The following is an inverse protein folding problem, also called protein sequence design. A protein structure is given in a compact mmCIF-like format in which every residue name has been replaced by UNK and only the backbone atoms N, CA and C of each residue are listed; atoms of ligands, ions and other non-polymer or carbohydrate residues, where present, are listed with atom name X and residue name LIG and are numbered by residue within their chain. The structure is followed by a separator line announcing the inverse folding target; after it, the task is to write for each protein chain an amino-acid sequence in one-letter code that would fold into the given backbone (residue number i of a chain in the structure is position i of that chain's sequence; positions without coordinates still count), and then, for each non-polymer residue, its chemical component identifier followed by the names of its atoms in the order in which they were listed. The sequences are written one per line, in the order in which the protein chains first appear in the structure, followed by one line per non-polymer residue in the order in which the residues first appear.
data_IF_346284113619
#
_entry.id   IF_346284113619
#
_cell.length_a   1.000
_cell.length_b   1.000
_cell.length_c   1.000
_cell.angle_alpha   90.00
_cell.angle_beta   90.00
_cell.angle_gamma   90.00
#
_symmetry.space_group_name_H-M   'P 1'
#
loop_
_entity.id
_entity.type
_entity.pdbx_description
1 polymer ?
#
# COMPACT_ATOMS: atom_id res chain seq x y z
N UNK A 1 15.17 2.85 12.97
CA UNK A 1 15.70 4.08 12.38
C UNK A 1 16.11 5.19 12.84
N UNK A 2 17.04 5.83 12.33
CA UNK A 2 17.87 7.06 13.07
C UNK A 2 16.77 8.25 12.66
N UNK A 3 16.56 8.75 13.86
CA UNK A 3 15.61 9.97 13.75
C UNK A 3 16.61 11.07 14.39
N UNK A 4 16.61 12.47 13.96
CA UNK A 4 16.62 13.85 14.85
C UNK A 4 15.97 14.13 15.90
N UNK A 5 16.25 14.60 16.96
CA UNK A 5 15.20 14.83 17.92
C UNK A 5 15.42 16.33 18.39
N UNK A 6 14.44 16.85 17.49
CA UNK A 6 14.02 18.25 18.06
C UNK A 6 13.27 18.72 19.07
N UNK A 7 13.31 19.98 19.16
CA UNK A 7 11.87 20.74 19.94
C UNK A 7 10.92 21.05 18.80
N UNK A 8 9.36 20.47 19.19
CA UNK A 8 8.65 21.55 18.76
C UNK A 8 8.67 22.48 17.77
N UNK A 9 8.97 23.42 17.92
CA UNK A 9 9.34 25.12 17.87
C UNK A 9 10.03 24.99 16.66
N UNK A 10 11.07 23.81 16.52
CA UNK A 10 12.11 23.89 15.05
C UNK A 10 11.90 23.02 14.52
N UNK A 11 10.85 21.98 14.62
CA UNK A 11 10.41 20.80 13.61
C UNK A 11 10.29 21.16 12.33
N UNK A 12 9.64 22.68 12.02
CA UNK A 12 9.34 22.82 10.43
C UNK A 12 10.78 22.92 9.58
N UNK A 13 11.33 24.18 10.44
CA UNK A 13 13.02 24.66 9.77
C UNK A 13 13.70 23.57 9.20
N UNK A 14 14.13 22.50 10.54
CA UNK A 14 14.74 21.59 10.64
C UNK A 14 14.69 20.38 9.09
N UNK A 15 13.20 20.03 9.41
CA UNK A 15 12.60 19.25 8.16
C UNK A 15 12.97 19.63 6.98
N UNK A 16 12.62 21.30 6.50
CA UNK A 16 13.11 21.75 5.54
C UNK A 16 14.24 21.11 5.42
N UNK A 17 15.35 21.78 5.39
CA UNK A 17 16.76 21.75 6.18
C UNK A 17 17.23 19.77 5.56
N UNK A 18 16.88 18.80 5.97
CA UNK A 18 16.71 17.40 6.26
C UNK A 18 15.64 17.30 4.40
N UNK A 19 14.98 17.96 4.10
CA UNK A 19 14.60 17.25 3.08
C UNK A 19 15.16 18.13 1.53
N UNK A 20 15.70 19.19 1.87
CA UNK A 20 17.02 19.97 1.08
C UNK A 20 18.36 19.57 0.93
N UNK A 21 18.32 18.45 1.94
CA UNK A 21 19.68 17.35 1.72
C UNK A 21 18.71 16.02 1.08
N UNK A 22 17.75 15.68 1.08
CA UNK A 22 17.28 14.76 0.74
C UNK A 22 17.43 13.46 1.56
N UNK A 23 17.57 13.77 2.71
CA UNK A 23 17.95 12.74 3.54
C UNK A 23 16.42 11.90 4.52
N UNK A 24 15.44 12.70 4.42
CA UNK A 24 14.24 11.99 5.02
C UNK A 24 14.05 10.66 4.08
N UNK A 25 13.90 9.13 4.10
CA UNK A 25 13.39 8.65 3.77
C UNK A 25 11.83 8.47 2.90
N UNK A 26 11.43 8.43 2.05
CA UNK A 26 10.14 8.16 1.16
C UNK A 26 9.42 7.62 2.17
N UNK A 27 7.71 8.20 2.70
CA UNK A 27 6.56 7.94 3.21
C UNK A 27 6.71 7.76 4.67
N UNK A 28 8.24 8.27 5.07
CA UNK A 28 9.06 8.33 6.45
C UNK A 28 7.60 9.74 7.40
N UNK A 29 7.63 9.27 8.49
CA UNK A 29 6.97 10.48 9.19
C UNK A 29 7.21 11.11 10.40
N UNK A 30 7.00 12.08 10.39
CA UNK A 30 7.34 12.75 11.86
C UNK A 30 6.99 12.23 13.28
N UNK A 31 7.58 11.76 14.39
CA UNK A 31 7.06 11.14 14.96
C UNK A 31 6.85 12.21 16.61
N UNK A 32 6.12 11.84 17.40
CA UNK A 32 5.87 12.58 18.54
C UNK A 32 6.98 12.18 19.55
N UNK A 33 7.15 12.93 20.12
CA UNK A 33 8.05 12.58 21.26
C UNK A 33 8.26 13.55 22.77
N UNK A 34 7.13 13.65 23.35
CA UNK A 34 6.65 14.65 24.55
C UNK A 34 6.78 15.94 24.21
N UNK A 35 7.96 17.49 24.30
CA UNK A 35 7.82 18.20 23.71
C UNK A 35 9.11 18.68 22.88
N UNK A 36 9.30 17.09 22.34
CA UNK A 36 10.16 16.85 21.11
C UNK A 36 9.44 16.79 19.30
N UNK A 37 10.03 16.43 18.70
CA UNK A 37 9.31 15.98 17.26
C UNK A 37 10.48 14.87 16.85
N UNK A 38 10.67 13.82 16.24
CA UNK A 38 11.77 12.83 15.59
C UNK A 38 11.57 13.01 14.23
N UNK A 39 12.46 13.70 13.91
CA UNK A 39 12.36 14.22 12.25
C UNK A 39 13.30 13.05 11.35
N UNK A 40 12.73 12.12 10.65
CA UNK A 40 13.29 10.70 10.01
C UNK A 40 14.35 11.65 9.52
N UNK A 41 15.89 10.87 9.72
CA UNK A 41 16.49 10.30 9.09
C UNK A 41 17.19 8.98 8.11
N UNK A 42 17.38 9.07 6.77
CA UNK A 42 17.66 8.07 6.25
C UNK A 42 19.26 7.41 5.72
N UNK A 43 19.10 5.93 5.67
CA UNK A 43 20.61 5.54 5.36
C UNK A 43 21.63 6.36 4.57
N UNK A 44 21.01 7.81 3.88
CA UNK A 44 21.76 8.44 3.26
C UNK A 44 22.33 9.81 3.61
N UNK A 45 21.65 9.84 4.95
CA UNK A 45 22.14 10.53 5.63
C UNK A 45 23.61 10.28 6.48
N UNK A 46 24.43 11.16 6.67
CA UNK A 46 25.85 11.43 7.34
C UNK A 46 26.09 10.42 8.22
N UNK A 47 26.69 9.94 9.21
CA UNK A 47 27.33 9.62 10.23
C UNK A 47 27.61 10.97 11.37
N UNK A 48 27.90 11.92 10.79
CA UNK A 48 28.34 13.10 11.58
C UNK A 48 27.11 13.89 10.80
N UNK A 49 26.34 14.83 10.93
CA UNK A 49 25.59 15.83 10.85
C UNK A 49 26.77 17.01 10.85
N UNK A 50 25.88 17.79 9.81
CA UNK A 50 26.52 19.65 9.65
C UNK A 50 26.22 19.60 11.05
N UNK A 51 27.42 21.15 11.42
CA UNK A 51 26.84 21.93 12.39
C UNK A 51 25.83 22.43 12.84
N UNK A 52 25.04 22.73 11.41
CA UNK A 52 23.70 23.59 11.86
C UNK A 52 22.57 22.23 12.85
N UNK A 53 22.78 21.17 12.97
CA UNK A 53 22.11 19.89 13.16
C UNK A 53 22.72 19.18 14.22
N UNK A 54 24.32 19.39 14.56
CA UNK A 54 25.50 18.73 14.86
C UNK A 54 24.69 18.67 16.91
N UNK A 55 24.24 19.62 17.28
CA UNK A 55 23.35 20.13 18.83
C UNK A 55 22.00 19.43 18.85
N UNK A 56 21.44 18.31 17.85
CA UNK A 56 20.30 18.04 18.30
C UNK A 56 20.73 16.53 17.82
N UNK A 57 20.20 16.02 19.39
CA UNK A 57 20.35 14.32 19.46
C UNK A 57 19.70 13.63 18.54
N UNK A 58 20.65 12.33 18.04
CA UNK A 58 20.10 11.79 17.25
C UNK A 58 19.66 10.09 18.33
N UNK A 59 18.38 9.64 17.80
CA UNK A 59 17.95 8.33 18.54
C UNK A 59 17.23 7.57 17.55
N UNK A 60 17.38 6.36 17.84
CA UNK A 60 16.49 5.31 17.25
C UNK A 60 15.14 5.19 17.47
N UNK A 61 14.10 5.30 16.77
CA UNK A 61 12.42 4.58 16.97
C UNK A 61 12.15 4.04 15.65
N UNK A 62 10.68 3.85 16.03
CA UNK A 62 10.14 2.84 14.57
C UNK A 62 9.44 4.13 14.13
N UNK A 63 9.38 3.34 13.04
CA UNK A 63 8.37 4.47 12.02
C UNK A 63 7.17 3.74 11.88
N UNK A 64 5.98 4.22 11.47
CA UNK A 64 4.35 3.85 11.79
C UNK A 64 4.84 2.87 10.22
N UNK A 65 4.19 1.67 10.12
CA UNK A 65 4.07 0.95 8.80
C UNK A 65 3.23 2.18 8.26
N UNK A 66 3.83 1.97 6.72
CA UNK A 66 3.01 3.02 5.65
C UNK A 66 1.90 1.76 5.00
N UNK A 67 1.09 2.66 4.74
CA UNK A 67 0.29 2.07 3.86
C UNK A 67 0.35 1.46 2.75
N UNK A 68 -0.22 0.00 2.07
CA UNK A 68 -0.20 -0.87 1.37
C UNK A 68 -0.55 0.36 -0.39
N UNK A 69 0.36 0.95 -1.16
CA UNK A 69 0.10 1.95 -2.08
C UNK A 69 -0.37 1.41 -3.60
N UNK A 70 -0.72 -0.14 -3.58
CA UNK A 70 -1.09 -0.86 -4.42
C UNK A 70 -1.74 -2.44 -3.98
N UNK A 71 -2.83 -2.26 -4.91
CA UNK A 71 -3.71 -3.66 -4.73
C UNK A 71 -2.92 -4.86 -4.31
N UNK A 72 -1.36 -5.10 -5.30
CA UNK A 72 -0.82 -6.02 -4.87
C UNK A 72 -0.20 -6.28 -3.43
N UNK A 73 0.54 -5.48 -2.78
CA UNK A 73 0.74 -5.40 -1.71
C UNK A 73 -0.20 -5.84 0.21
N UNK A 74 -1.70 -6.11 -0.95
CA UNK A 74 -2.59 -6.98 0.10
C UNK A 74 -2.92 -8.06 -0.12
N UNK A 75 -1.87 -9.31 -1.10
CA UNK A 75 -1.62 -10.27 -1.71
C UNK A 75 -1.43 -10.96 -0.33
N UNK A 76 -0.25 -10.24 0.31
CA UNK A 76 0.62 -11.02 1.41
C UNK A 76 -0.81 -11.93 2.96
N UNK A 77 -1.80 -11.14 2.78
CA UNK A 77 -2.82 -11.58 3.71
C UNK A 77 -3.82 -12.36 3.43
N UNK A 78 -3.77 -13.21 1.77
CA UNK A 78 -4.48 -14.30 1.47
C UNK A 78 -3.27 -15.47 0.66
N UNK A 79 -1.88 -15.01 0.61
CA UNK A 79 -0.96 -16.05 -0.18
C UNK A 79 0.15 -15.89 0.62
N UNK A 80 0.64 -16.82 0.39
CA UNK A 80 2.27 -16.88 0.54
C UNK A 80 3.48 -16.46 0.01
N UNK A 81 4.54 -15.83 0.57
CA UNK A 81 5.48 -14.81 -0.31
C UNK A 81 5.95 -16.05 -1.85
N UNK A 82 6.21 -17.22 -1.73
CA UNK A 82 6.64 -18.14 -2.51
C UNK A 82 5.76 -17.82 -3.54
N UNK A 83 4.15 -18.29 -3.20
CA UNK A 83 3.31 -17.89 -4.55
C UNK A 83 3.55 -17.04 -5.07
N UNK A 84 3.27 -15.54 -4.29
CA UNK A 84 3.54 -14.21 -5.17
C UNK A 84 4.93 -14.06 -6.04
N UNK A 85 6.09 -14.60 -5.50
CA UNK A 85 7.25 -14.37 -5.70
C UNK A 85 7.35 -15.00 -7.11
N UNK A 86 6.34 -16.76 -7.16
CA UNK A 86 6.75 -17.42 -8.56
C UNK A 86 5.69 -16.66 -9.56
N UNK A 87 4.94 -15.66 -9.52
CA UNK A 87 3.78 -15.36 -10.02
C UNK A 87 4.11 -14.02 -10.76
N UNK A 88 4.95 -13.36 -9.96
CA UNK A 88 5.35 -11.46 -10.20
C UNK A 88 5.15 -12.04 -11.78
N UNK A 89 5.19 -10.08 -12.50
CA UNK A 89 4.80 -10.12 -13.68
C UNK A 89 3.95 -10.60 -14.07
N UNK A 90 2.73 -11.32 -13.51
CA UNK A 90 1.62 -12.41 -13.87
C UNK A 90 0.66 -11.39 -13.53
N UNK A 91 0.56 -11.22 -12.59
CA UNK A 91 -0.82 -10.22 -11.69
C UNK A 91 -1.49 -9.58 -12.17
N UNK A 92 -2.60 -9.74 -12.33
CA UNK A 92 -3.51 -8.90 -13.25
C UNK A 92 -3.73 -7.52 -12.92
N UNK A 93 -2.87 -6.52 -13.70
CA UNK A 93 -2.94 -5.13 -13.05
C UNK A 93 -4.19 -4.82 -14.01
N UNK A 94 -4.15 -5.19 -15.09
CA UNK A 94 -5.53 -4.38 -15.65
C UNK A 94 -6.80 -4.62 -15.22
N UNK A 95 -7.51 -3.34 -14.61
CA UNK A 95 -8.71 -3.66 -13.98
C UNK A 95 -9.70 -2.39 -14.57
N UNK A 96 -11.15 -3.06 -14.34
CA UNK A 96 -12.55 -1.64 -15.04
C UNK A 96 -12.92 -1.22 -13.87
N UNK A 97 -13.06 -0.16 -13.35
CA UNK A 97 -13.84 0.42 -12.49
C UNK A 97 -15.55 0.81 -13.18
N UNK A 98 -16.42 0.34 -12.89
CA UNK A 98 -17.99 0.49 -13.42
C UNK A 98 -19.03 0.89 -12.28
N UNK A 99 -18.71 2.06 -11.74
CA UNK A 99 -19.43 2.43 -10.35
C UNK A 99 -18.68 2.38 -9.35
N UNK A 100 -19.40 1.36 -8.60
CA UNK A 100 -18.57 0.79 -7.36
C UNK A 100 -18.71 -0.19 -7.75
N UNK A 101 -18.50 -1.28 -9.07
CA UNK A 101 -18.18 -2.28 -9.17
C UNK A 101 -16.52 -2.24 -9.68
N UNK A 102 -16.10 -3.11 -9.72
CA UNK A 102 -14.54 -3.87 -10.33
C UNK A 102 -14.74 -4.92 -11.04
N UNK A 103 -13.90 -4.86 -12.34
CA UNK A 103 -13.91 -5.76 -13.14
C UNK A 103 -12.38 -6.21 -13.41
N UNK A 104 -11.91 -7.40 -13.95
CA UNK A 104 -10.85 -7.65 -14.23
C UNK A 104 -10.45 -9.00 -14.82
N UNK A 105 -9.30 -8.98 -15.70
CA UNK A 105 -9.15 -10.34 -16.01
C UNK A 105 -8.35 -11.00 -15.87
N UNK A 106 -8.33 -12.45 -15.64
CA UNK A 106 -6.67 -13.30 -15.12
C UNK A 106 -6.38 -14.40 -15.80
N UNK A 107 -5.08 -14.26 -16.29
CA UNK A 107 -4.32 -15.23 -16.48
C UNK A 107 -4.44 -16.90 -16.24
N UNK A 108 -5.21 -17.85 -17.21
CA UNK A 108 -5.17 -19.02 -16.92
C UNK A 108 -4.26 -19.45 -15.96
N UNK A 109 -2.75 -19.20 -15.71
CA UNK A 109 -2.01 -19.78 -14.94
C UNK A 109 -1.89 -19.74 -13.62
N UNK A 110 -2.76 -18.32 -13.27
CA UNK A 110 -2.80 -17.75 -11.70
C UNK A 110 -4.47 -17.56 -11.72
N UNK A 111 -5.59 -18.62 -12.38
CA UNK A 111 -6.73 -18.72 -12.21
C UNK A 111 -7.39 -19.37 -10.65
N UNK A 112 -6.47 -20.22 -10.11
CA UNK A 112 -6.81 -21.02 -8.79
C UNK A 112 -7.03 -19.69 -7.59
N UNK A 113 -5.87 -18.14 -7.86
CA UNK A 113 -6.20 -17.14 -6.75
C UNK A 113 -6.55 -16.52 -7.24
N UNK A 114 -7.53 -16.08 -8.63
CA UNK A 114 -8.54 -15.15 -8.49
C UNK A 114 -9.79 -14.86 -7.60
N UNK A 115 -9.90 -15.89 -6.22
CA UNK A 115 -9.99 -15.14 -5.22
C UNK A 115 -9.28 -13.94 -4.29
N UNK A 116 -8.02 -14.63 -3.96
CA UNK A 116 -7.18 -13.71 -3.46
C UNK A 116 -7.05 -12.44 -4.17
N UNK A 117 -6.74 -12.34 -5.20
CA UNK A 117 -6.39 -11.20 -6.13
C UNK A 117 -7.92 -10.14 -6.14
N UNK A 118 -9.39 -11.05 -6.10
CA UNK A 118 -10.49 -9.88 -5.90
C UNK A 118 -10.30 -9.44 -4.54
N UNK A 119 -9.42 -10.19 -3.13
CA UNK A 119 -9.95 -9.88 -1.96
C UNK A 119 -8.74 -8.67 -1.46
N UNK A 120 -7.58 -8.75 -2.41
CA UNK A 120 -6.64 -7.79 -2.29
C UNK A 120 -6.84 -6.63 -3.19
N UNK A 121 -7.76 -6.62 -4.31
CA UNK A 121 -8.23 -5.69 -4.95
C UNK A 121 -9.05 -4.91 -3.93
N UNK A 122 -10.33 -5.62 -3.53
CA UNK A 122 -11.33 -4.78 -2.75
C UNK A 122 -10.77 -4.20 -1.49
N UNK A 123 -9.95 -4.93 -0.95
CA UNK A 123 -9.12 -4.46 -0.06
C UNK A 123 -8.15 -3.08 0.25
N UNK A 124 -7.87 -2.82 -1.32
CA UNK A 124 -7.47 -1.87 -1.84
C UNK A 124 -8.33 -0.56 -2.01
N UNK A 125 -9.20 -1.04 -2.62
CA UNK A 125 -10.43 0.18 -3.18
C UNK A 125 -11.14 0.11 -1.99
N UNK A 126 -11.52 1.24 -1.66
CA UNK A 126 -12.45 1.86 0.09
C UNK A 126 -13.44 1.82 -0.84
N UNK A 127 -13.93 2.14 -1.88
CA UNK A 127 -15.72 2.51 -2.49
C UNK A 127 -16.10 1.00 -2.90
N UNK A 128 -15.26 0.65 -4.11
CA UNK A 128 -15.62 -0.78 -4.61
C UNK A 128 -16.39 -1.63 -3.52
N UNK A 129 -17.61 -2.34 -3.92
CA UNK A 129 -19.01 -2.76 -3.30
C UNK A 129 -18.68 -3.92 -3.62
N UNK A 130 -18.24 -4.17 -4.86
CA UNK A 130 -18.05 -6.08 -5.52
C UNK A 130 -17.01 -5.52 -6.61
N UNK A 131 -16.49 -7.06 -6.51
CA UNK A 131 -15.17 -7.47 -7.66
C UNK A 131 -15.66 -8.71 -8.53
N UNK A 132 -15.89 -8.41 -9.51
CA UNK A 132 -15.58 -10.02 -10.65
C UNK A 132 -14.67 -10.34 -11.44
N UNK A 133 -14.54 -11.24 -11.76
CA UNK A 133 -13.80 -11.80 -12.46
C UNK A 133 -14.66 -11.94 -13.98
N UNK A 134 -14.12 -11.07 -15.43
CA UNK A 134 -14.58 -11.20 -16.89
C UNK A 134 -13.94 -12.17 -17.26
N UNK A 135 -14.98 -13.20 -17.67
CA UNK A 135 -14.66 -14.33 -18.97
C UNK A 135 -14.96 -13.90 -20.40
N UNK A 136 -15.24 -12.43 -20.46
CA UNK A 136 -15.39 -12.15 -21.57
C UNK A 136 -17.34 -11.73 -22.10
N UNK A 137 -17.34 -11.95 -23.33
CA UNK A 137 -18.77 -11.25 -23.83
C UNK A 137 -19.19 -12.46 -24.66
N UNK A 138 -20.41 -12.96 -24.54
CA UNK A 138 -20.85 -14.22 -25.10
C UNK A 138 -22.15 -13.49 -25.73
N UNK A 139 -23.26 -14.57 -26.74
CA UNK A 139 -24.13 -14.53 -27.45
C UNK A 139 -23.98 -13.07 -28.37
N UNK A 140 -25.05 -13.07 -28.82
CA UNK A 140 -25.73 -12.14 -29.84
C UNK A 140 -25.77 -10.14 -29.06
N UNK A 141 -26.30 -10.37 -27.83
CA UNK A 141 -26.33 -9.18 -27.51
C UNK A 141 -24.94 -9.00 -26.46
N UNK A 142 -23.43 -9.73 -26.82
CA UNK A 142 -22.48 -9.23 -26.02
C UNK A 142 -22.70 -9.01 -24.83
N UNK A 143 -23.27 -10.00 -23.89
CA UNK A 143 -23.39 -9.91 -22.17
C UNK A 143 -22.06 -10.59 -21.68
N UNK A 144 -21.92 -9.73 -20.64
CA UNK A 144 -20.46 -9.75 -20.04
C UNK A 144 -20.81 -11.12 -19.39
N UNK A 145 -19.80 -12.72 -19.31
CA UNK A 145 -19.91 -13.02 -18.85
C UNK A 145 -18.97 -12.96 -17.02
N UNK A 146 -19.74 -12.62 -16.10
CA UNK A 146 -19.29 -12.23 -14.88
C UNK A 146 -19.11 -12.87 -13.42
N UNK A 147 -18.19 -13.65 -13.09
CA UNK A 147 -18.07 -14.56 -12.04
C UNK A 147 -17.35 -13.43 -11.04
N UNK A 148 -18.84 -13.25 -9.76
CA UNK A 148 -18.36 -12.28 -8.73
C UNK A 148 -17.52 -13.48 -7.20
N UNK A 149 -16.51 -12.69 -6.90
CA UNK A 149 -15.92 -13.45 -6.35
C UNK A 149 -15.35 -12.45 -5.07
N UNK A 150 -15.73 -11.05 -4.82
CA UNK A 150 -15.62 -10.33 -3.48
C UNK A 150 -16.70 -9.47 -3.41
N UNK A 151 -17.57 -9.07 -2.34
CA UNK A 151 -18.10 -7.64 -2.16
C UNK A 151 -18.15 -7.19 -0.76
N UNK A 152 -18.22 -5.98 -0.47
CA UNK A 152 -18.36 -5.25 0.48
C UNK A 152 -19.82 -4.77 0.96
N UNK A 153 -20.26 -5.44 2.11
CA UNK A 153 -21.82 -5.24 3.08
C UNK A 153 -21.77 -4.89 4.44
N UNK A 154 -22.18 -3.48 4.62
CA UNK A 154 -21.85 -2.81 5.79
C UNK A 154 -20.87 -2.67 6.14
N UNK A 155 -19.03 -2.60 5.30
CA UNK A 155 -17.90 -2.14 5.85
C UNK A 155 -17.06 -3.59 5.57
N UNK A 156 -17.67 -4.58 6.17
CA UNK A 156 -16.89 -6.22 5.64
C UNK A 156 -16.53 -6.54 4.61
N UNK A 157 -15.70 -7.50 4.34
CA UNK A 157 -15.23 -7.84 2.81
C UNK A 157 -15.59 -9.46 2.76
N UNK A 158 -16.65 -9.91 1.74
CA UNK A 158 -17.30 -10.81 1.89
C UNK A 158 -16.43 -11.53 0.97
N UNK A 159 -16.33 -12.87 0.51
CA UNK A 159 -15.32 -14.15 -0.01
C UNK A 159 -16.28 -14.68 -1.28
N UNK A 160 -16.11 -15.47 -1.99
CA UNK A 160 -16.51 -16.31 -2.88
C UNK A 160 -18.03 -16.88 -2.41
N UNK A 161 -17.55 -17.29 -1.17
CA UNK A 161 -18.40 -18.62 -0.43
C UNK A 161 -19.57 -17.84 0.03
N UNK A 162 -19.16 -16.37 0.92
CA UNK A 162 -20.31 -15.62 1.64
C UNK A 162 -21.07 -14.51 0.74
N UNK A 163 -21.07 -14.81 -0.62
CA UNK A 163 -21.88 -13.87 -1.43
C UNK A 163 -22.88 -14.60 -2.42
#
# INVERSE_FOLDING_TARGET
MRHLRVPKRQTQSILECINGYEWAPEWSRVISDGEYRLLPLGDNSPSQLPESLSDFEVVQAEQPERPPQHWLEHLPKFLDEHTITLHDGVWPNAQEPLGDILVFKIERQIEEFSQAVALAKISHHKTVRAVFRDHGVTGEFRIRDLQPLAARLDGEILDKNAI
#
